data_IF_041700701794
#
_entry.id   IF_041700701794
#
_cell.length_a   1.000
_cell.length_b   1.000
_cell.length_c   1.000
_cell.angle_alpha   90.00
_cell.angle_beta   90.00
_cell.angle_gamma   90.00
#
_symmetry.space_group_name_H-M   'P 1'
#
loop_
_entity.id
_entity.type
_entity.pdbx_description
1 polymer ?
#
# COMPACT_ATOMS: atom_id res chain seq x y z
N UNK A 1 0.18 -6.93 13.38
CA UNK A 1 -1.04 -7.88 12.41
C UNK A 1 -2.21 -6.26 12.13
N UNK A 2 -2.09 -5.43 11.18
CA UNK A 2 -2.72 -4.36 11.69
C UNK A 2 -4.55 -4.58 10.96
N UNK A 3 -5.38 -4.19 11.82
CA UNK A 3 -6.58 -4.96 12.30
C UNK A 3 -6.98 -3.70 10.80
N UNK A 4 -8.09 -3.99 9.83
CA UNK A 4 -8.61 -3.47 9.01
C UNK A 4 -9.85 -2.52 8.85
N UNK A 5 -10.19 -2.82 9.94
CA UNK A 5 -11.16 -2.31 10.97
C UNK A 5 -10.90 -0.71 11.35
N UNK A 6 -9.65 -0.30 11.63
CA UNK A 6 -9.10 0.80 12.05
C UNK A 6 -8.62 1.64 11.50
N UNK A 7 -8.98 1.16 9.60
CA UNK A 7 -8.27 1.88 8.44
C UNK A 7 -9.51 2.52 7.91
N UNK A 8 -9.22 3.78 7.47
CA UNK A 8 -10.55 4.84 6.83
C UNK A 8 -9.93 4.30 5.35
N UNK A 9 -11.28 4.68 4.44
CA UNK A 9 -10.84 4.38 3.23
C UNK A 9 -9.81 5.77 2.94
N UNK A 10 -9.22 6.65 2.31
CA UNK A 10 -8.25 7.71 1.52
C UNK A 10 -7.27 7.24 2.72
N UNK A 11 -6.64 6.58 3.71
CA UNK A 11 -5.51 6.62 4.57
C UNK A 11 -4.37 5.94 3.51
N UNK A 12 -3.22 5.93 3.80
CA UNK A 12 -2.27 5.17 3.17
C UNK A 12 -1.72 4.12 3.69
N UNK A 13 -1.61 3.26 2.77
CA UNK A 13 -1.17 1.80 3.94
C UNK A 13 -0.86 0.79 2.80
N UNK A 14 0.38 0.38 3.77
CA UNK A 14 1.49 -0.95 2.65
C UNK A 14 0.99 -1.74 2.80
N UNK A 15 0.64 -3.13 2.00
CA UNK A 15 -0.15 -4.51 2.19
C UNK A 15 1.17 -4.97 1.34
N UNK A 16 1.45 -6.05 2.09
CA UNK A 16 1.95 -6.89 1.22
C UNK A 16 1.44 -8.69 1.19
N UNK A 17 1.29 -9.00 -0.18
CA UNK A 17 0.65 -10.04 -0.46
C UNK A 17 1.18 -10.97 -1.24
N UNK A 18 1.09 -12.17 -1.05
CA UNK A 18 1.59 -13.15 -2.08
C UNK A 18 0.58 -13.33 -3.70
N UNK A 19 1.47 -13.21 -4.58
CA UNK A 19 1.46 -13.61 -5.82
C UNK A 19 1.01 -15.76 -6.33
N UNK A 20 0.02 -15.49 -6.82
CA UNK A 20 -0.17 -17.00 -6.89
C UNK A 20 0.62 -17.56 -7.93
N UNK A 21 1.29 -16.57 -8.55
CA UNK A 21 2.46 -17.36 -10.07
C UNK A 21 3.58 -16.74 -9.88
N UNK A 22 4.23 -18.35 -9.94
CA UNK A 22 5.85 -18.51 -9.55
C UNK A 22 6.15 -20.19 -10.02
N UNK A 23 6.62 -20.41 -10.85
CA UNK A 23 7.10 -21.74 -11.18
C UNK A 23 7.91 -22.18 -10.39
N UNK A 24 8.70 -21.12 -9.17
CA UNK A 24 9.98 -20.98 -8.81
C UNK A 24 10.06 -20.10 -7.48
N UNK A 25 8.94 -20.69 -6.86
CA UNK A 25 8.93 -19.74 -5.45
C UNK A 25 7.68 -18.93 -4.67
N UNK A 26 7.58 -18.65 -3.37
CA UNK A 26 6.45 -18.16 -2.90
C UNK A 26 6.71 -16.38 -3.63
N UNK A 27 6.06 -15.96 -4.47
CA UNK A 27 6.42 -14.41 -5.20
C UNK A 27 5.45 -13.47 -3.83
N UNK A 28 5.97 -12.54 -3.22
CA UNK A 28 5.44 -11.66 -2.57
C UNK A 28 5.58 -9.96 -3.32
N UNK A 29 4.32 -9.57 -3.17
CA UNK A 29 4.23 -8.07 -4.18
C UNK A 29 3.96 -7.24 -2.99
N UNK A 30 4.52 -6.13 -2.74
CA UNK A 30 3.85 -4.75 -2.05
C UNK A 30 2.44 -3.84 -2.41
N UNK A 31 1.80 -3.85 -2.10
CA UNK A 31 0.68 -2.34 -2.73
C UNK A 31 0.91 -1.43 -1.92
N UNK A 32 1.17 -0.78 -2.42
CA UNK A 32 1.22 0.79 -1.40
C UNK A 32 0.48 2.00 -2.15
N UNK A 33 -0.48 2.18 -1.19
CA UNK A 33 -1.99 3.74 -1.79
C UNK A 33 -2.63 3.91 -0.86
N UNK A 34 -3.56 4.51 -1.32
CA UNK A 34 -4.85 4.61 -0.65
C UNK A 34 -5.86 3.85 -0.32
N UNK A 35 -5.80 3.27 0.71
CA UNK A 35 -7.38 2.55 0.72
C UNK A 35 -8.66 3.13 0.75
N UNK A 36 -9.40 2.25 -0.65
CA UNK A 36 -10.41 2.44 -1.60
C UNK A 36 -11.58 1.68 -0.57
N UNK A 37 -11.52 0.71 -0.39
CA UNK A 37 -12.68 -0.59 0.49
C UNK A 37 -11.82 -1.21 0.91
N UNK A 38 -12.33 -1.92 2.46
CA UNK A 38 -12.22 -3.13 2.99
C UNK A 38 -13.45 -4.12 2.70
N UNK A 39 -13.51 -5.05 2.28
CA UNK A 39 -14.91 -5.94 2.58
C UNK A 39 -13.84 -7.48 3.33
N UNK A 40 -14.83 -8.19 4.00
CA UNK A 40 -14.76 -9.33 4.31
C UNK A 40 -13.85 -10.24 3.58
N UNK A 41 -14.00 -10.26 2.28
CA UNK A 41 -12.91 -10.93 1.65
C UNK A 41 -11.91 -10.99 0.74
N UNK A 42 -11.81 -9.04 0.84
CA UNK A 42 -10.78 -8.68 -0.03
C UNK A 42 -10.42 -6.93 0.23
N UNK A 43 -9.00 -6.73 0.26
CA UNK A 43 -8.88 -4.94 0.38
C UNK A 43 -8.50 -4.80 -1.15
N UNK A 44 -8.85 -3.41 -1.49
CA UNK A 44 -8.89 -2.85 -2.78
C UNK A 44 -8.23 -1.29 -2.41
N UNK A 45 -7.04 -1.17 -2.77
CA UNK A 45 -5.36 -0.41 -2.87
C UNK A 45 -5.77 -0.14 -3.76
N UNK A 46 -5.59 1.36 -3.66
CA UNK A 46 -5.45 2.38 -5.17
C UNK A 46 -4.42 3.22 -5.02
N UNK A 47 -3.60 2.50 -5.76
CA UNK A 47 -1.78 2.54 -6.05
C UNK A 47 -1.82 3.62 -7.05
N UNK A 48 -0.66 4.22 -7.11
CA UNK A 48 -0.22 5.21 -8.20
C UNK A 48 -0.56 5.05 -10.01
N UNK A 49 -0.51 3.02 -9.95
CA UNK A 49 -0.15 2.36 -11.18
C UNK A 49 -1.98 2.29 -11.39
N UNK A 50 -2.74 2.01 -10.36
CA UNK A 50 -3.46 1.16 -10.75
C UNK A 50 -4.60 0.90 -9.75
N UNK A 51 -6.00 1.05 -9.38
CA UNK A 51 -6.36 -0.23 -7.73
C UNK A 51 -6.22 -1.40 -8.28
N UNK A 52 -5.31 -1.82 -7.24
CA UNK A 52 -5.42 -3.25 -6.84
C UNK A 52 -6.20 -3.81 -5.62
N UNK A 53 -7.05 -4.84 -6.21
CA UNK A 53 -7.99 -5.61 -5.56
C UNK A 53 -7.40 -7.24 -5.09
N UNK A 54 -6.76 -7.04 -3.52
CA UNK A 54 -6.18 -7.81 -3.15
C UNK A 54 -7.01 -8.96 -1.86
N UNK A 55 -7.14 -9.84 -2.53
CA UNK A 55 -7.60 -10.97 -0.97
C UNK A 55 -6.96 -11.43 -0.03
N UNK A 56 -8.06 -11.33 1.23
CA UNK A 56 -7.12 -11.58 2.62
C UNK A 56 -6.48 -12.64 2.91
N UNK A 57 -6.87 -13.39 2.11
CA UNK A 57 -6.11 -14.55 2.56
C UNK A 57 -4.79 -14.62 1.59
N UNK A 58 -4.24 -13.79 0.66
CA UNK A 58 -3.05 -13.56 0.18
C UNK A 58 -2.54 -12.36 0.83
N UNK A 59 -2.88 -12.10 2.07
CA UNK A 59 -2.01 -10.74 2.77
C UNK A 59 -1.40 -11.20 4.32
N UNK A 60 -0.03 -11.08 4.10
CA UNK A 60 0.80 -11.82 4.95
C UNK A 60 1.23 -10.62 5.51
N UNK A 61 1.39 -9.24 5.27
CA UNK A 61 1.73 -8.20 6.54
C UNK A 61 1.02 -6.90 5.65
N UNK A 62 0.35 -6.31 6.87
CA UNK A 62 -0.34 -4.94 5.92
C UNK A 62 0.56 -4.04 7.18
N UNK A 63 0.65 -2.49 7.30
CA UNK A 63 1.38 -1.68 7.93
C UNK A 63 0.37 -0.29 7.67
N UNK A 64 0.33 0.76 8.09
CA UNK A 64 -0.34 2.30 8.02
C UNK A 64 0.98 2.68 7.99
N UNK A 65 1.15 3.13 6.49
CA UNK A 65 1.93 4.54 6.11
C UNK A 65 2.27 5.73 6.03
N UNK A 66 2.23 6.90 7.39
CA UNK A 66 1.91 8.26 7.49
C UNK A 66 2.15 9.08 6.42
N UNK A 67 1.15 9.94 6.34
CA UNK A 67 1.51 10.57 4.69
C UNK A 67 2.83 11.14 4.55
N UNK A 68 3.48 10.87 3.60
CA UNK A 68 4.66 11.70 2.76
C UNK A 68 5.38 12.88 3.36
N UNK A 69 6.28 12.78 4.11
CA UNK A 69 6.85 14.17 4.39
C UNK A 69 6.96 15.55 3.51
N UNK A 70 6.48 16.86 3.71
CA UNK A 70 6.45 17.54 2.77
C UNK A 70 7.90 17.72 2.04
N UNK A 71 8.03 17.79 0.80
CA UNK A 71 8.83 18.28 -0.05
C UNK A 71 9.88 19.40 0.41
N UNK A 72 10.91 18.98 0.78
CA UNK A 72 11.94 19.99 1.12
C UNK A 72 11.88 20.94 0.18
N UNK A 73 11.71 21.86 0.52
CA UNK A 73 12.06 23.04 -1.01
C UNK A 73 13.46 22.95 -1.19
N UNK A 74 13.71 23.27 -2.76
CA UNK A 74 14.94 23.38 -3.44
C UNK A 74 15.53 24.38 -2.78
N UNK A 75 17.12 24.12 -2.51
CA UNK A 75 18.30 24.99 -2.41
C UNK A 75 18.46 26.07 -3.27
N UNK A 76 17.87 27.13 -2.78
CA UNK A 76 17.64 28.34 -4.12
C UNK A 76 19.75 28.33 -4.08
N UNK A 77 19.88 28.52 -5.34
CA UNK A 77 21.02 28.93 -5.80
C UNK A 77 21.68 29.97 -5.12
N UNK A 78 23.13 30.00 -4.35
CA UNK A 78 23.67 31.01 -3.86
C UNK A 78 23.83 31.74 -5.03
N UNK A 79 23.32 33.22 -5.31
CA UNK A 79 24.03 34.15 -6.74
C UNK A 79 24.53 34.96 -5.47
N UNK A 80 25.92 35.35 -6.17
CA UNK A 80 26.78 35.99 -5.55
C UNK A 80 26.75 37.65 -6.53
#
# INVERSE_FOLDING_TARGET
MLNFSDVTPGERLVVRYRLADGRAGEHFSDALGELQEVTEESVSIQTRAELVCIPRAAITHAKRVPPAPARRRPRAPRTE
#
